data_IF_875218639001
#
_entry.id   IF_875218639001
#
_cell.length_a   1.000
_cell.length_b   1.000
_cell.length_c   1.000
_cell.angle_alpha   90.00
_cell.angle_beta   90.00
_cell.angle_gamma   90.00
#
_symmetry.space_group_name_H-M   'P 1'
#
loop_
_entity.id
_entity.type
_entity.pdbx_description
1 polymer ?
#
# COMPACT_ATOMS: atom_id res chain seq x y z
N UNK A 1 -35.88 -17.72 -5.57
CA UNK A 1 -35.02 -18.48 -6.66
C UNK A 1 -34.32 -17.16 -6.87
N UNK A 2 -33.12 -17.21 -7.12
CA UNK A 2 -31.94 -16.52 -7.60
C UNK A 2 -31.05 -16.68 -8.87
N UNK A 3 -31.38 -16.27 -10.13
CA UNK A 3 -30.60 -16.64 -11.28
C UNK A 3 -29.23 -15.90 -10.99
N UNK A 4 -28.18 -16.69 -10.78
CA UNK A 4 -26.46 -16.43 -10.84
C UNK A 4 -26.19 -16.68 -12.34
N UNK A 5 -25.62 -15.36 -13.29
CA UNK A 5 -24.80 -15.40 -14.28
C UNK A 5 -23.76 -15.14 -13.70
N UNK A 6 -22.89 -15.71 -14.55
CA UNK A 6 -21.55 -15.28 -14.65
C UNK A 6 -21.17 -15.62 -16.37
N UNK A 7 -20.57 -14.45 -16.98
CA UNK A 7 -20.69 -14.58 -18.53
C UNK A 7 -21.71 -15.44 -18.99
N UNK A 8 -21.61 -16.03 -20.24
CA UNK A 8 -22.45 -16.95 -21.02
C UNK A 8 -23.16 -17.79 -20.32
N UNK A 9 -22.86 -18.29 -18.74
CA UNK A 9 -23.20 -19.50 -18.19
C UNK A 9 -24.12 -18.82 -17.34
N UNK A 10 -25.32 -19.76 -16.99
CA UNK A 10 -26.32 -19.33 -16.42
C UNK A 10 -26.33 -20.53 -15.16
N UNK A 11 -26.85 -20.28 -13.78
CA UNK A 11 -27.30 -20.87 -12.92
C UNK A 11 -28.39 -20.54 -11.94
N UNK A 12 -29.19 -21.29 -12.09
CA UNK A 12 -30.55 -20.93 -10.86
C UNK A 12 -30.05 -21.58 -10.08
N UNK A 13 -30.36 -20.80 -8.76
CA UNK A 13 -29.96 -21.23 -7.27
C UNK A 13 -30.98 -21.02 -6.67
N UNK A 14 -31.42 -21.91 -5.99
CA UNK A 14 -33.14 -22.30 -5.12
C UNK A 14 -32.66 -22.22 -3.54
N UNK A 15 -33.01 -20.99 -2.78
CA UNK A 15 -32.62 -21.25 -1.58
C UNK A 15 -34.17 -20.56 -0.21
N UNK A 16 -34.54 -22.01 -0.19
CA UNK A 16 -35.74 -21.94 0.72
C UNK A 16 -35.92 -21.54 1.91
N UNK A 17 -34.71 -20.80 2.52
CA UNK A 17 -34.52 -20.29 3.95
C UNK A 17 -34.43 -21.49 5.02
N UNK A 18 -33.77 -22.53 4.61
CA UNK A 18 -33.63 -23.92 5.60
C UNK A 18 -32.58 -24.09 5.70
N UNK A 19 -31.61 -23.00 5.26
CA UNK A 19 -30.43 -23.11 5.79
C UNK A 19 -30.01 -21.59 6.12
N UNK A 20 -29.13 -20.96 6.97
CA UNK A 20 -28.88 -19.84 6.93
C UNK A 20 -27.82 -19.24 5.79
N UNK A 21 -26.96 -19.95 5.15
CA UNK A 21 -26.76 -19.22 4.20
C UNK A 21 -26.10 -20.34 3.29
N UNK A 22 -26.90 -19.35 1.55
CA UNK A 22 -26.38 -20.48 0.69
C UNK A 22 -24.89 -19.78 -0.09
N UNK A 23 -24.13 -21.01 -0.29
CA UNK A 23 -22.48 -21.29 -0.92
C UNK A 23 -22.69 -21.25 -2.47
N UNK A 24 -21.80 -20.53 -3.25
CA UNK A 24 -21.25 -20.72 -4.72
C UNK A 24 -20.43 -20.86 -4.90
N UNK A 25 -19.53 -21.63 -5.05
CA UNK A 25 -18.25 -21.58 -5.55
C UNK A 25 -18.15 -21.39 -7.28
N UNK A 26 -17.58 -20.44 -8.13
CA UNK A 26 -17.19 -20.38 -9.24
C UNK A 26 -15.97 -20.38 -9.77
N UNK A 27 -15.47 -21.29 -10.60
CA UNK A 27 -13.64 -21.28 -11.26
C UNK A 27 -14.41 -20.91 -12.69
N UNK A 28 -13.64 -19.85 -12.81
CA UNK A 28 -13.40 -19.36 -14.45
C UNK A 28 -12.51 -18.41 -14.75
N UNK A 29 -11.93 -18.32 -15.71
CA UNK A 29 -10.13 -17.62 -15.98
C UNK A 29 -11.05 -15.99 -16.45
N UNK A 30 -12.23 -15.80 -16.29
CA UNK A 30 -12.99 -14.23 -17.03
C UNK A 30 -13.58 -13.75 -16.23
N UNK A 31 -13.67 -12.43 -15.26
CA UNK A 31 -14.43 -11.73 -14.15
C UNK A 31 -15.55 -11.46 -15.17
N UNK A 32 -16.90 -12.10 -14.43
CA UNK A 32 -18.25 -12.59 -15.32
C UNK A 32 -19.19 -11.34 -14.28
N UNK A 33 -20.00 -10.67 -15.04
CA UNK A 33 -21.52 -10.87 -14.52
C UNK A 33 -22.36 -11.38 -13.26
N UNK A 34 -22.24 -10.92 -12.14
CA UNK A 34 -23.72 -11.35 -10.78
C UNK A 34 -24.56 -10.37 -11.33
N UNK A 35 -25.56 -11.22 -11.83
CA UNK A 35 -27.19 -10.99 -12.23
C UNK A 35 -27.83 -11.70 -10.29
N UNK A 36 -28.65 -11.09 -9.73
CA UNK A 36 -29.34 -11.37 -9.22
C UNK A 36 -31.23 -10.86 -9.26
N UNK A 37 -32.09 -12.29 -10.15
CA UNK A 37 -33.56 -12.19 -9.78
C UNK A 37 -34.30 -12.55 -9.19
N UNK A 38 -35.22 -12.20 -8.04
CA UNK A 38 -35.84 -12.74 -7.25
C UNK A 38 -37.22 -12.37 -7.79
N UNK A 39 -37.89 -13.78 -7.66
CA UNK A 39 -39.30 -14.19 -8.02
C UNK A 39 -40.17 -14.40 -6.99
N UNK A 40 -40.23 -13.47 -6.12
CA UNK A 40 -41.42 -13.70 -4.69
C UNK A 40 -42.78 -12.83 -4.81
N UNK A 41 -43.69 -13.08 -4.09
CA UNK A 41 -44.65 -12.05 -3.56
C UNK A 41 -44.32 -10.97 -3.07
N UNK A 42 -43.33 -11.12 -2.20
CA UNK A 42 -42.55 -10.26 -1.09
C UNK A 42 -41.51 -9.41 -2.46
N UNK A 43 -41.40 -7.95 -2.51
CA UNK A 43 -41.29 -7.38 -3.64
C UNK A 43 -39.23 -6.93 -3.48
N UNK A 44 -39.51 -6.80 -1.73
CA UNK A 44 -38.33 -6.08 -1.24
C UNK A 44 -37.02 -7.17 -0.74
N UNK A 45 -36.25 -7.10 -1.76
CA UNK A 45 -34.83 -7.99 -0.80
C UNK A 45 -33.55 -6.81 -0.98
N UNK A 46 -32.36 -6.88 -0.04
CA UNK A 46 -31.40 -6.85 -0.09
C UNK A 46 -30.56 -7.22 -0.16
N UNK A 47 -29.04 -7.01 -0.89
CA UNK A 47 -28.04 -7.31 -0.95
C UNK A 47 -26.67 -6.71 -0.85
N UNK A 48 -26.23 -7.30 -0.40
CA UNK A 48 -24.72 -7.01 0.18
C UNK A 48 -23.60 -8.01 -0.66
N UNK A 49 -23.09 -7.32 -1.48
CA UNK A 49 -21.95 -7.62 -2.12
C UNK A 49 -20.35 -7.53 -1.80
N UNK A 50 -19.61 -7.88 -1.76
CA UNK A 50 -18.40 -8.02 -1.27
C UNK A 50 -17.34 -8.90 -2.46
N UNK A 51 -16.25 -8.15 -2.30
CA UNK A 51 -14.94 -8.99 -4.09
C UNK A 51 -13.84 -8.40 -2.84
N UNK A 52 -13.04 -9.81 -3.10
CA UNK A 52 -11.61 -9.94 -2.40
C UNK A 52 -11.27 -10.27 -3.41
N UNK A 53 -10.08 -9.63 -4.07
CA UNK A 53 -8.98 -10.44 -5.36
C UNK A 53 -7.53 -10.01 -4.99
N UNK A 54 -6.43 -10.65 -5.29
CA UNK A 54 -5.15 -10.41 -5.51
C UNK A 54 -5.08 -9.57 -6.78
N UNK A 55 -4.42 -8.64 -7.11
CA UNK A 55 -4.24 -8.72 -9.04
C UNK A 55 -2.89 -9.49 -9.26
N UNK A 56 -3.00 -9.48 -10.20
CA UNK A 56 -2.63 -10.20 -11.26
C UNK A 56 -0.47 -9.38 -11.69
N UNK A 57 -1.28 -7.89 -11.38
CA UNK A 57 -0.33 -6.98 -11.50
C UNK A 57 0.93 -7.50 -10.37
N UNK A 58 1.90 -6.63 -10.69
CA UNK A 58 3.03 -6.49 -9.19
C UNK A 58 2.61 -5.25 -9.06
N UNK A 59 2.85 -5.00 -7.45
CA UNK A 59 2.66 -3.54 -7.08
C UNK A 59 4.14 -2.54 -7.44
N UNK A 60 5.19 -2.84 -7.95
CA UNK A 60 5.81 -2.39 -8.54
C UNK A 60 5.31 -1.57 -9.85
N UNK A 61 4.18 -2.09 -10.61
CA UNK A 61 3.58 -1.33 -11.59
C UNK A 61 2.57 -0.79 -11.32
N UNK A 62 2.13 0.06 -9.70
CA UNK A 62 1.20 0.42 -9.41
C UNK A 62 1.34 2.05 -10.12
N UNK A 63 0.24 2.52 -10.15
CA UNK A 63 0.90 3.76 -10.35
C UNK A 63 0.29 4.88 -9.10
N UNK A 64 0.56 6.33 -9.09
CA UNK A 64 -0.03 7.01 -8.14
C UNK A 64 -1.33 7.23 -8.73
N UNK A 65 -2.39 7.29 -7.33
CA UNK A 65 -3.55 7.76 -7.19
C UNK A 65 -3.95 8.84 -6.09
N UNK A 66 -4.82 9.61 -6.56
CA UNK A 66 -5.40 11.03 -5.80
C UNK A 66 -6.27 10.87 -5.54
N UNK A 67 -6.88 9.98 -4.44
CA UNK A 67 -8.20 10.63 -3.70
C UNK A 67 -8.36 10.87 -2.26
N UNK A 68 -8.11 12.36 -2.71
CA UNK A 68 -8.28 12.96 -1.06
C UNK A 68 -6.89 13.08 -0.57
N UNK A 69 -5.40 12.61 -1.19
CA UNK A 69 -4.40 12.24 -0.80
C UNK A 69 -3.59 12.05 -1.95
N UNK A 70 -2.57 13.38 -1.42
CA UNK A 70 -1.25 13.43 -2.84
C UNK A 70 -0.17 13.06 -2.03
N UNK A 71 0.76 11.68 -2.52
CA UNK A 71 1.50 11.03 -1.96
C UNK A 71 2.66 10.34 -3.28
N UNK A 72 4.03 11.04 -2.62
CA UNK A 72 4.97 11.40 -3.20
C UNK A 72 6.18 10.01 -2.16
N UNK A 73 6.76 9.52 -3.26
CA UNK A 73 7.80 8.81 -2.40
C UNK A 73 9.30 9.44 -3.44
N UNK A 74 10.53 8.96 -3.00
CA UNK A 74 11.99 10.07 -3.06
C UNK A 74 12.69 8.97 -2.70
N UNK A 75 13.69 8.69 -3.25
CA UNK A 75 14.61 7.69 -3.16
C UNK A 75 16.33 8.38 -2.42
N UNK A 76 16.72 8.43 -1.35
CA UNK A 76 17.84 8.89 -0.89
C UNK A 76 18.90 8.24 -0.45
N UNK A 77 19.67 8.28 -1.21
CA UNK A 77 21.13 7.24 -1.16
C UNK A 77 21.91 7.71 -0.53
N UNK A 78 22.29 7.31 0.63
CA UNK A 78 23.51 7.39 2.29
C UNK A 78 24.39 7.15 1.67
N UNK A 79 25.64 7.68 0.83
CA UNK A 79 27.33 6.93 0.90
C UNK A 79 27.63 7.02 2.23
N UNK A 80 28.79 6.35 2.18
CA UNK A 80 29.71 6.22 3.56
C UNK A 80 30.44 7.87 3.25
N UNK A 81 30.85 8.33 4.33
CA UNK A 81 32.09 9.49 4.25
C UNK A 81 31.10 10.53 4.05
N UNK A 82 31.73 11.77 3.46
CA UNK A 82 31.31 13.34 3.46
C UNK A 82 30.44 13.40 1.92
N UNK A 83 30.31 12.17 1.01
CA UNK A 83 30.11 12.24 -0.51
C UNK A 83 28.69 12.82 -0.53
N UNK A 84 28.42 13.67 -1.58
CA UNK A 84 26.67 14.10 -1.15
C UNK A 84 25.75 13.00 -1.68
N UNK A 85 24.58 13.40 -1.02
CA UNK A 85 23.53 12.80 -1.25
C UNK A 85 22.94 12.38 -2.45
N UNK A 86 22.41 11.52 -3.03
CA UNK A 86 21.68 11.48 -4.45
C UNK A 86 20.22 11.13 -3.99
N UNK A 87 19.52 11.95 -4.38
CA UNK A 87 17.71 12.20 -4.37
C UNK A 87 17.06 11.95 -5.61
N UNK A 88 16.42 11.06 -5.90
CA UNK A 88 15.65 10.44 -6.94
C UNK A 88 14.44 9.80 -6.75
N UNK A 89 13.41 10.42 -7.24
CA UNK A 89 11.77 10.56 -7.25
C UNK A 89 11.52 9.34 -7.94
N UNK A 90 10.27 8.46 -7.44
CA UNK A 90 10.13 7.38 -8.07
C UNK A 90 8.33 8.19 -8.91
N UNK A 91 9.09 8.73 -10.21
CA UNK A 91 7.93 9.31 -10.71
C UNK A 91 7.13 8.51 -11.95
N UNK A 92 7.55 7.22 -12.27
CA UNK A 92 6.46 6.32 -13.36
C UNK A 92 7.08 4.99 -12.08
N UNK A 93 5.75 3.88 -12.40
CA UNK A 93 5.59 2.76 -12.13
C UNK A 93 6.73 2.20 -12.39
N UNK A 94 7.51 0.67 -12.17
CA UNK A 94 8.28 -0.19 -13.08
C UNK A 94 8.94 0.52 -12.84
N UNK A 95 9.93 1.88 -12.43
CA UNK A 95 10.65 2.31 -12.58
C UNK A 95 12.32 1.27 -11.82
N UNK A 96 12.91 0.96 -12.35
CA UNK A 96 13.98 0.47 -11.65
C UNK A 96 15.30 0.71 -10.70
N UNK A 97 15.51 0.38 -9.75
CA UNK A 97 16.91 0.98 -8.70
C UNK A 97 17.57 0.41 -8.62
N UNK A 98 19.26 0.19 -8.40
CA UNK A 98 19.78 -1.20 -8.86
C UNK A 98 20.78 0.05 -7.75
N UNK A 99 20.86 -1.13 -6.37
CA UNK A 99 21.84 -0.91 -4.85
C UNK A 99 22.82 -2.18 -4.79
N UNK A 100 23.87 -2.22 -4.10
CA UNK A 100 24.73 -2.83 -3.98
C UNK A 100 24.60 -3.10 -2.31
N UNK A 101 24.86 -4.88 -2.24
CA UNK A 101 24.34 -4.99 -0.53
C UNK A 101 25.10 -4.10 0.19
N UNK A 102 24.42 -4.04 1.18
CA UNK A 102 25.28 -3.12 2.33
C UNK A 102 24.69 -1.46 2.05
N UNK A 103 24.58 -0.97 1.09
CA UNK A 103 23.75 0.42 0.77
C UNK A 103 22.89 0.75 1.58
N UNK A 104 23.19 2.06 1.81
CA UNK A 104 21.86 2.41 3.31
C UNK A 104 20.81 3.65 2.40
N UNK A 105 19.93 3.02 2.17
CA UNK A 105 18.96 4.24 1.17
C UNK A 105 17.83 4.52 2.84
N UNK A 106 17.91 6.18 2.37
CA UNK A 106 16.85 6.83 3.46
C UNK A 106 15.77 7.43 2.61
N UNK A 107 14.56 6.52 2.64
CA UNK A 107 13.11 6.97 2.08
C UNK A 107 12.62 8.25 2.27
N UNK A 108 12.20 9.45 1.60
CA UNK A 108 11.49 10.25 1.71
C UNK A 108 9.75 9.70 1.17
N UNK A 109 8.49 9.75 2.05
CA UNK A 109 7.36 9.77 1.86
C UNK A 109 7.07 11.85 2.32
N UNK A 110 6.70 12.37 1.26
CA UNK A 110 5.96 13.36 1.24
C UNK A 110 4.16 13.51 0.74
N UNK A 111 3.54 13.61 1.74
CA UNK A 111 1.94 14.01 2.04
C UNK A 111 1.35 14.55 1.95
N UNK A 112 0.38 14.67 0.91
CA UNK A 112 -0.24 16.67 0.91
C UNK A 112 -1.73 16.20 1.71
N UNK A 113 -2.01 16.58 2.40
CA UNK A 113 -3.54 16.50 3.15
C UNK A 113 -4.15 18.09 2.95
N UNK A 114 -5.18 18.01 1.99
CA UNK A 114 -5.79 19.67 1.55
C UNK A 114 -7.09 19.97 2.48
N UNK A 115 -7.15 19.08 3.54
CA UNK A 115 -7.98 19.81 4.77
C UNK A 115 -7.75 18.40 5.92
N UNK A 116 -8.53 19.01 7.10
CA UNK A 116 -8.32 18.25 8.39
C UNK A 116 -9.34 17.05 8.41
N UNK A 117 -8.46 15.93 8.70
CA UNK A 117 -8.83 14.57 9.03
C UNK A 117 -8.70 13.82 10.02
N UNK A 118 -9.61 12.92 10.06
CA UNK A 118 -9.18 12.15 11.53
C UNK A 118 -9.24 10.74 11.09
N UNK A 119 -8.22 9.73 11.93
CA UNK A 119 -8.04 8.45 11.62
C UNK A 119 -7.35 8.55 10.39
N UNK A 120 -6.11 9.04 10.47
CA UNK A 120 -5.46 8.57 8.90
C UNK A 120 -3.97 7.82 9.36
N UNK A 121 -4.06 6.59 8.16
CA UNK A 121 -2.48 6.07 8.15
C UNK A 121 -1.75 6.65 7.24
N UNK A 122 -0.56 6.13 7.57
CA UNK A 122 0.57 6.80 6.34
C UNK A 122 1.21 5.50 6.87
N UNK A 123 1.19 4.59 5.42
CA UNK A 123 1.87 3.24 5.35
C UNK A 123 2.99 3.25 4.14
N UNK A 124 4.24 3.14 4.81
CA UNK A 124 5.58 3.15 3.34
C UNK A 124 5.97 1.50 3.63
N UNK A 125 5.14 0.56 2.78
CA UNK A 125 5.94 -0.57 2.68
C UNK A 125 7.19 -0.27 1.82
N UNK A 126 8.00 -1.41 2.12
CA UNK A 126 9.32 -1.56 1.22
C UNK A 126 9.94 -2.58 0.42
N UNK A 127 10.58 -2.80 -0.31
CA UNK A 127 11.10 -3.96 -0.74
C UNK A 127 11.57 -5.23 -0.03
N UNK A 128 11.83 -6.36 0.46
CA UNK A 128 12.14 -7.71 1.20
C UNK A 128 13.46 -8.02 1.06
N UNK A 129 14.40 -7.31 0.09
CA UNK A 129 16.02 -7.00 0.42
C UNK A 129 16.68 -6.30 0.98
N UNK A 130 15.38 -5.93 1.80
CA UNK A 130 16.06 -4.11 2.36
C UNK A 130 15.63 -4.83 4.10
N UNK A 131 16.40 -4.27 4.90
CA UNK A 131 16.08 -4.02 5.97
C UNK A 131 15.64 -2.67 6.82
N UNK A 132 14.56 -2.35 7.86
CA UNK A 132 15.18 -1.61 8.30
C UNK A 132 15.65 -1.03 8.91
N UNK A 133 16.39 0.37 8.93
CA UNK A 133 17.14 0.74 10.28
C UNK A 133 16.35 1.50 11.35
N UNK A 134 15.41 0.82 12.47
CA UNK A 134 15.13 1.27 13.42
C UNK A 134 15.31 2.34 14.26
N UNK A 135 15.40 3.49 14.51
CA UNK A 135 16.36 4.74 15.17
C UNK A 135 15.48 4.66 16.24
N UNK A 136 14.45 4.03 17.31
CA UNK A 136 14.14 3.82 18.37
C UNK A 136 14.50 3.01 19.05
N UNK A 137 15.56 1.82 18.76
CA UNK A 137 16.24 0.73 19.28
C UNK A 137 17.35 1.47 20.17
N UNK A 138 17.15 0.42 21.78
CA UNK A 138 18.63 1.69 22.49
C UNK A 138 19.70 0.90 21.96
N UNK A 139 19.94 -0.09 20.80
CA UNK A 139 21.45 -0.93 20.19
C UNK A 139 21.50 0.38 19.08
N UNK A 140 20.39 0.93 18.33
CA UNK A 140 20.56 1.97 17.19
C UNK A 140 22.10 2.28 16.53
N UNK A 141 22.66 1.58 15.20
CA UNK A 141 23.51 2.78 14.90
C UNK A 141 23.49 4.22 14.66
N UNK A 142 24.45 5.18 14.46
CA UNK A 142 24.53 6.74 13.75
C UNK A 142 23.12 6.18 12.50
N UNK A 143 23.71 5.29 11.81
CA UNK A 143 22.96 5.01 10.22
C UNK A 143 21.71 4.77 10.54
N UNK A 144 20.96 4.67 11.56
CA UNK A 144 19.52 4.62 11.60
C UNK A 144 18.79 6.21 11.95
N UNK A 145 19.95 6.91 12.19
CA UNK A 145 18.82 8.19 12.27
C UNK A 145 18.72 9.00 10.90
N UNK A 146 17.43 9.20 9.87
CA UNK A 146 17.32 10.02 9.17
C UNK A 146 18.27 11.29 8.82
N UNK A 147 18.33 11.89 8.15
CA UNK A 147 18.81 13.70 7.94
C UNK A 147 17.26 14.29 7.32
N UNK A 148 16.66 14.11 6.42
CA UNK A 148 15.14 14.32 6.81
C UNK A 148 14.34 14.85 7.88
N UNK A 149 13.82 15.78 8.49
CA UNK A 149 13.08 16.46 9.38
C UNK A 149 11.63 15.51 9.42
N UNK A 150 11.39 14.15 10.13
CA UNK A 150 9.59 14.37 10.01
C UNK A 150 8.85 15.22 10.40
N UNK A 151 8.09 16.07 9.63
CA UNK A 151 7.30 17.06 9.84
C UNK A 151 6.58 16.78 11.19
N UNK A 152 5.87 15.54 11.13
CA UNK A 152 4.72 15.46 12.20
C UNK A 152 4.98 13.64 12.17
N UNK A 153 5.11 13.06 13.65
CA UNK A 153 5.31 11.24 13.68
C UNK A 153 4.04 11.04 13.60
N UNK A 154 2.82 11.86 14.04
CA UNK A 154 1.61 11.70 14.38
C UNK A 154 1.66 10.93 15.96
N UNK A 155 0.47 10.73 16.08
CA UNK A 155 0.41 9.60 17.64
C UNK A 155 0.72 8.37 18.16
N UNK A 156 0.91 7.60 16.72
CA UNK A 156 1.65 6.50 17.03
C UNK A 156 2.41 6.07 15.79
N UNK A 157 3.24 5.18 16.30
CA UNK A 157 4.37 4.72 14.89
C UNK A 157 4.69 3.04 14.92
N UNK A 158 4.47 2.32 14.22
CA UNK A 158 4.82 0.99 13.90
C UNK A 158 5.83 1.23 13.00
N UNK A 159 7.13 0.66 13.19
CA UNK A 159 8.47 0.02 12.69
C UNK A 159 8.24 -1.43 12.61
N UNK A 160 7.74 -2.00 11.22
CA UNK A 160 7.75 -3.15 10.84
C UNK A 160 8.55 -3.79 9.99
N UNK A 161 8.71 -5.11 10.39
CA UNK A 161 9.63 -5.79 9.16
C UNK A 161 10.02 -5.88 7.88
N UNK A 162 8.55 -4.82 7.23
CA UNK A 162 8.21 -4.73 5.34
C UNK A 162 7.39 -3.18 5.34
N UNK A 163 7.26 -2.55 6.47
CA UNK A 163 6.64 -1.35 6.21
C UNK A 163 7.00 -0.38 7.61
N UNK A 164 6.64 1.19 7.48
CA UNK A 164 6.56 1.66 8.71
C UNK A 164 5.46 2.39 8.45
N UNK A 165 4.66 2.84 10.01
CA UNK A 165 3.01 3.02 9.61
C UNK A 165 3.60 4.31 10.60
N UNK A 166 2.48 5.69 9.93
CA UNK A 166 2.61 6.90 10.82
C UNK A 166 1.02 7.15 11.26
N UNK A 167 0.37 6.94 12.15
CA UNK A 167 -1.06 7.29 12.64
C UNK A 167 -1.50 8.31 13.48
N UNK A 168 -2.38 8.87 12.93
CA UNK A 168 -3.00 10.05 13.35
C UNK A 168 -4.50 10.47 13.61
N UNK A 169 -4.85 10.63 14.84
CA UNK A 169 -6.18 10.79 15.22
C UNK A 169 -6.99 11.60 14.51
N UNK A 170 -5.65 12.86 14.50
CA UNK A 170 -5.91 14.10 13.53
C UNK A 170 -5.09 14.33 12.70
N UNK A 171 -5.45 14.71 11.71
CA UNK A 171 -4.19 15.62 10.83
C UNK A 171 -4.68 17.05 10.51
N UNK A 172 -3.97 17.67 10.50
CA UNK A 172 -4.50 19.12 9.73
C UNK A 172 -4.15 18.83 8.42
N UNK A 173 -4.82 20.31 7.91
CA UNK A 173 -4.59 20.55 6.12
C UNK A 173 -2.49 21.13 6.33
N UNK A 174 -2.22 20.56 5.20
CA UNK A 174 -0.76 20.89 5.04
C UNK A 174 -0.05 19.80 4.15
N UNK A 175 1.24 19.52 4.33
CA UNK A 175 2.57 19.17 3.66
C UNK A 175 2.84 18.11 4.39
N UNK A 176 2.96 16.96 4.69
CA UNK A 176 3.79 16.35 6.15
C UNK A 176 5.00 15.08 4.65
N UNK A 177 6.41 15.61 5.73
CA UNK A 177 7.72 14.56 5.05
C UNK A 177 7.44 13.77 6.08
N UNK A 178 7.80 12.52 5.68
CA UNK A 178 8.35 11.27 6.79
C UNK A 178 9.57 10.62 6.25
N UNK A 179 10.37 10.38 6.84
CA UNK A 179 12.09 9.56 6.95
C UNK A 179 12.14 9.14 7.86
N UNK A 180 12.34 7.38 6.80
CA UNK A 180 13.57 6.71 7.96
C UNK A 180 14.03 5.90 6.71
N UNK A 181 15.43 5.17 7.30
CA UNK A 181 16.02 4.34 6.50
C UNK A 181 15.98 2.77 6.42
N UNK A 182 16.44 2.36 5.53
CA UNK A 182 16.76 0.93 4.92
C UNK A 182 18.47 0.78 4.53
N UNK A 183 18.41 -0.57 4.89
CA UNK A 183 19.39 -1.32 4.29
C UNK A 183 19.52 -2.03 3.41
N UNK A 184 20.16 -2.21 2.47
CA UNK A 184 20.26 -3.49 2.01
C UNK A 184 20.74 -4.71 1.92
N UNK A 185 20.35 -5.37 2.16
CA UNK A 185 21.16 -6.58 2.50
C UNK A 185 21.52 -7.71 2.14
N UNK A 186 20.07 -8.48 1.18
CA UNK A 186 19.83 -9.72 0.60
C UNK A 186 19.69 -9.20 -1.32
N UNK A 187 20.95 -10.16 -2.06
CA UNK A 187 20.67 -9.50 -3.24
C UNK A 187 19.80 -10.33 -4.25
N UNK A 188 19.02 -9.62 -4.79
CA UNK A 188 17.98 -10.18 -5.62
C UNK A 188 17.22 -8.80 -6.22
N UNK A 189 16.02 -9.36 -6.95
CA UNK A 189 15.20 -8.18 -7.45
C UNK A 189 13.68 -8.38 -6.74
N UNK A 190 13.37 -6.98 -6.29
CA UNK A 190 11.80 -7.25 -5.85
C UNK A 190 10.89 -5.88 -5.59
N UNK A 191 10.13 -6.44 -5.28
CA UNK A 191 8.79 -5.36 -5.84
C UNK A 191 9.11 -4.39 -4.55
N UNK A 192 8.93 -3.14 -5.04
CA UNK A 192 9.02 -2.35 -3.39
C UNK A 192 7.28 -1.03 -3.90
N UNK A 193 6.32 -1.37 -3.12
CA UNK A 193 5.43 -1.14 -3.29
C UNK A 193 5.11 0.25 -2.90
N UNK A 194 3.86 0.97 -3.56
CA UNK A 194 3.66 2.57 -3.46
C UNK A 194 3.76 2.82 -1.76
N UNK A 195 4.08 3.90 -1.42
CA UNK A 195 3.77 4.41 -0.22
C UNK A 195 2.53 4.72 -0.20
N UNK A 196 1.78 4.93 0.78
CA UNK A 196 0.06 5.18 1.19
C UNK A 196 -0.24 6.19 2.01
N UNK A 197 -1.41 7.22 1.69
CA UNK A 197 -2.04 7.72 3.05
C UNK A 197 -3.43 7.21 2.56
N UNK A 198 -4.40 7.04 3.89
CA UNK A 198 -5.63 6.89 4.00
C UNK A 198 -6.80 7.19 4.97
N UNK A 199 -7.71 7.67 5.10
CA UNK A 199 -8.35 7.38 5.91
C UNK A 199 -8.75 5.97 6.40
N UNK A 200 -8.70 5.36 7.81
CA UNK A 200 -8.85 4.25 8.21
C UNK A 200 -10.08 4.07 8.60
N UNK A 201 -10.95 4.40 8.18
CA UNK A 201 -12.77 4.46 8.64
C UNK A 201 -13.27 4.88 7.52
N UNK A 202 -13.17 5.53 6.11
CA UNK A 202 -13.09 5.94 5.18
C UNK A 202 -12.66 5.74 3.58
N UNK A 203 -12.17 4.71 3.39
CA UNK A 203 -10.98 4.01 2.60
C UNK A 203 -11.06 4.48 0.90
N UNK A 204 -12.30 5.18 0.67
CA UNK A 204 -12.54 6.03 -0.23
C UNK A 204 -11.74 7.25 -0.64
N UNK A 205 -11.08 7.69 0.62
CA UNK A 205 -10.64 8.90 0.51
C UNK A 205 -8.97 8.09 1.06
N UNK A 206 -8.18 8.30 -0.15
CA UNK A 206 -6.97 7.88 0.05
C UNK A 206 -5.83 8.21 -0.82
N UNK A 207 -4.72 7.78 -0.71
CA UNK A 207 -3.95 8.17 -2.24
C UNK A 207 -2.45 7.38 -2.21
N UNK A 208 -1.73 7.04 -3.16
CA UNK A 208 -0.86 6.39 -2.95
C UNK A 208 0.51 7.20 -4.11
N UNK A 209 1.70 6.89 -4.00
CA UNK A 209 2.69 6.99 -4.86
C UNK A 209 3.05 6.20 -5.57
N UNK A 210 3.69 5.87 -7.01
CA UNK A 210 3.93 5.00 -8.21
C UNK A 210 5.11 3.84 -7.12
N UNK A 211 5.03 2.44 -7.41
CA UNK A 211 5.70 1.57 -7.34
C UNK A 211 6.72 1.45 -8.26
N UNK A 212 8.03 0.58 -7.44
CA UNK A 212 9.06 0.44 -7.73
C UNK A 212 9.42 -0.92 -8.04
N UNK A 213 10.76 -0.97 -9.08
CA UNK A 213 11.53 -2.34 -8.85
C UNK A 213 13.01 -1.70 -7.88
N UNK A 214 13.24 -2.70 -7.06
CA UNK A 214 14.46 -2.83 -6.07
C UNK A 214 15.55 -3.74 -6.66
N UNK A 215 16.50 -3.64 -6.94
CA UNK A 215 17.41 -4.12 -7.43
C UNK A 215 18.75 -4.25 -6.47
N UNK A 216 19.15 -5.30 -5.96
CA UNK A 216 20.46 -5.77 -5.26
C UNK A 216 21.44 -6.07 -5.70
N UNK A 217 22.02 -6.25 -6.09
CA UNK A 217 23.15 -6.87 -6.61
C UNK A 217 24.02 -7.40 -5.22
N UNK A 218 24.17 -9.04 -5.51
CA UNK A 218 25.50 -9.68 -4.71
C UNK A 218 27.15 -9.18 -4.76
N UNK A 219 28.11 -9.29 -4.37
CA UNK A 219 29.34 -9.38 -4.47
C UNK A 219 29.45 -10.04 -5.41
#
# INVERSE_FOLDING_TARGET
DFNLQLDDKTKLLTYDGSKGVLKYNWQGASAGSLGLRGQSENPQFYVKYTQSYLPQSLSSAAEAQQRGFVVKRELIRVPEGDAPRTKTPIEQPNKTFTFQMGDILEEHIQVVNPERRHFVAVSAPFAAGFELLNPNLNIASADANPTGQTTDAGDYQAYLDDKVIFYFDEMSAGSYDFYYRLKATTAGDFTHPPAEAEKMYQLEVRGNSHGARMVIEGE
#
